data_IF_667603975784
#
_entry.id   IF_667603975784
#
_cell.length_a   1.000
_cell.length_b   1.000
_cell.length_c   1.000
_cell.angle_alpha   90.00
_cell.angle_beta   90.00
_cell.angle_gamma   90.00
#
_symmetry.space_group_name_H-M   'P 1'
#
loop_
_entity.id
_entity.type
_entity.pdbx_description
1 polymer ?
#
# COMPACT_ATOMS: atom_id res chain seq x y z
N UNK A 1 19.54 8.78 33.33
CA UNK A 1 18.31 8.73 32.30
C UNK A 1 18.98 7.40 31.60
N UNK A 2 18.00 6.30 31.54
CA UNK A 2 18.90 5.48 30.07
C UNK A 2 17.83 5.84 29.33
N UNK A 3 18.20 5.84 28.05
CA UNK A 3 17.97 5.74 26.71
C UNK A 3 17.11 4.37 26.40
N UNK A 4 15.90 4.20 26.56
CA UNK A 4 15.45 2.91 26.89
C UNK A 4 15.31 2.64 25.23
N UNK A 5 16.66 1.25 24.61
CA UNK A 5 16.54 0.90 22.90
C UNK A 5 15.52 0.33 22.96
N UNK A 6 14.26 1.50 21.95
CA UNK A 6 13.08 1.01 21.37
C UNK A 6 13.21 -0.96 20.68
N UNK A 7 12.60 -1.73 20.77
CA UNK A 7 13.31 -2.79 20.09
C UNK A 7 12.97 -2.61 18.91
N UNK A 8 13.93 -3.02 17.84
CA UNK A 8 13.83 -2.95 16.26
C UNK A 8 12.41 -3.65 15.93
N UNK A 9 11.37 -3.32 16.18
CA UNK A 9 10.07 -4.36 15.62
C UNK A 9 10.13 -4.50 14.03
N UNK A 10 10.74 -5.81 13.52
CA UNK A 10 9.97 -6.37 12.53
C UNK A 10 9.67 -5.42 11.24
N UNK A 11 10.62 -4.87 10.69
CA UNK A 11 11.20 -4.01 9.49
C UNK A 11 10.84 -4.24 8.07
N UNK A 12 9.80 -5.42 7.91
CA UNK A 12 9.80 -5.77 7.04
C UNK A 12 8.18 -5.69 6.28
N UNK A 13 7.13 -4.68 6.86
CA UNK A 13 5.72 -4.23 6.75
C UNK A 13 5.98 -2.57 6.79
N UNK A 14 5.84 -2.39 5.55
CA UNK A 14 5.97 -0.78 5.54
C UNK A 14 4.68 0.01 5.39
N UNK A 15 4.79 0.87 6.68
CA UNK A 15 3.27 1.57 7.26
C UNK A 15 3.36 2.59 6.27
N UNK A 16 2.07 2.82 5.79
CA UNK A 16 1.89 3.60 4.17
C UNK A 16 0.60 4.09 4.61
N UNK A 17 0.23 5.77 4.47
CA UNK A 17 -1.23 6.03 4.55
C UNK A 17 -1.72 6.31 3.19
N UNK A 18 -3.13 5.87 2.95
CA UNK A 18 -3.55 5.86 1.79
C UNK A 18 -4.29 7.24 1.33
N UNK A 19 -4.10 7.41 0.09
CA UNK A 19 -4.99 8.44 -0.69
C UNK A 19 -5.82 8.31 -1.27
N UNK A 20 -6.98 8.45 -1.79
CA UNK A 20 -7.90 8.36 -2.78
C UNK A 20 -8.18 9.55 -3.74
N UNK A 21 -8.32 9.94 -5.00
CA UNK A 21 -8.03 11.71 -5.52
C UNK A 21 -9.79 10.93 -5.57
N UNK A 22 -10.82 11.74 -5.10
CA UNK A 22 -12.46 12.05 -5.86
C UNK A 22 -12.78 13.72 -5.98
N UNK A 23 -13.48 13.83 -7.09
CA UNK A 23 -13.24 14.94 -7.54
C UNK A 23 -12.40 16.01 -7.69
N UNK A 24 -11.16 15.33 -7.98
CA UNK A 24 -9.97 16.29 -7.88
C UNK A 24 -8.99 16.58 -6.51
N UNK A 25 -10.17 16.41 -5.11
CA UNK A 25 -9.57 16.04 -3.82
C UNK A 25 -8.89 14.89 -3.73
N UNK A 26 -7.89 15.32 -2.98
CA UNK A 26 -7.08 13.95 -2.09
C UNK A 26 -8.15 13.35 -0.83
N UNK A 27 -8.57 12.14 -0.66
CA UNK A 27 -8.83 11.65 0.38
C UNK A 27 -8.02 10.62 1.55
N UNK A 28 -8.21 11.02 2.40
CA UNK A 28 -7.38 10.32 3.21
C UNK A 28 -8.06 8.69 3.34
N UNK A 29 -7.86 7.34 3.12
CA UNK A 29 -8.61 6.37 3.56
C UNK A 29 -8.18 5.71 4.89
N UNK A 30 -6.65 6.13 5.52
CA UNK A 30 -6.30 5.68 6.23
C UNK A 30 -4.96 5.21 6.57
N UNK A 31 -4.28 5.04 7.26
CA UNK A 31 -2.83 4.29 7.65
C UNK A 31 -3.00 2.91 8.31
N UNK A 32 -1.71 2.07 7.12
CA UNK A 32 -1.68 0.79 6.83
C UNK A 32 -0.50 0.04 6.49
N UNK A 33 -0.62 -1.61 6.76
CA UNK A 33 0.85 -1.80 5.82
C UNK A 33 0.27 -1.71 4.92
N UNK A 34 1.57 -1.66 3.81
CA UNK A 34 1.51 -2.29 2.65
C UNK A 34 2.65 -3.94 2.64
N UNK A 35 1.97 -4.43 1.55
CA UNK A 35 2.67 -5.55 0.87
C UNK A 35 2.03 -6.04 -0.56
N UNK A 36 3.22 -6.59 -1.11
CA UNK A 36 2.75 -7.06 -2.29
C UNK A 36 2.75 -8.59 -2.45
N UNK A 37 1.37 -9.21 -3.01
CA UNK A 37 1.42 -10.66 -2.94
C UNK A 37 0.54 -11.46 -4.70
N UNK A 38 1.01 -12.36 -4.56
CA UNK A 38 0.85 -13.20 -6.23
C UNK A 38 -0.65 -13.95 -5.77
N UNK A 39 -1.74 -13.27 -6.41
CA UNK A 39 -3.53 -13.62 -5.96
C UNK A 39 -3.71 -14.43 -7.02
N UNK A 40 -4.12 -15.70 -7.29
CA UNK A 40 -4.29 -17.18 -7.92
C UNK A 40 -5.82 -16.68 -8.74
N UNK A 41 -5.77 -16.15 -9.98
CA UNK A 41 -7.56 -15.94 -10.91
C UNK A 41 -8.35 -17.35 -10.97
N UNK A 42 -7.12 -17.96 -11.80
CA UNK A 42 -7.96 -19.19 -12.64
C UNK A 42 -6.78 -20.59 -12.18
N UNK A 43 -7.04 -21.69 -12.07
CA UNK A 43 -6.45 -22.68 -12.30
C UNK A 43 -5.16 -23.00 -13.20
N UNK A 44 -5.51 -22.22 -14.43
CA UNK A 44 -4.75 -22.32 -15.48
C UNK A 44 -4.21 -21.09 -16.18
N UNK A 45 -4.10 -19.90 -14.92
CA UNK A 45 -3.70 -18.43 -15.36
C UNK A 45 -2.39 -18.32 -14.82
N UNK A 46 -1.08 -17.38 -14.71
CA UNK A 46 -0.66 -17.05 -13.81
C UNK A 46 -1.28 -16.43 -12.46
N UNK A 47 -0.38 -16.07 -11.63
CA UNK A 47 -0.82 -15.28 -10.42
C UNK A 47 -0.80 -13.60 -10.94
N UNK A 48 -1.77 -13.00 -10.16
CA UNK A 48 -1.91 -11.65 -10.59
C UNK A 48 -1.18 -11.58 -9.35
N UNK A 49 0.15 -10.55 -10.02
CA UNK A 49 0.38 -9.59 -8.77
C UNK A 49 -0.25 -8.22 -8.25
N UNK A 50 -0.85 -8.29 -7.46
CA UNK A 50 -1.42 -6.96 -6.36
C UNK A 50 -0.90 -6.68 -5.11
N UNK A 51 -0.97 -5.74 -4.87
CA UNK A 51 -0.79 -4.30 -3.83
C UNK A 51 -1.75 -4.45 -2.92
N UNK A 52 -1.97 -4.65 -1.82
CA UNK A 52 -2.86 -4.46 -0.75
C UNK A 52 -2.20 -3.65 0.30
N UNK A 53 -2.98 -3.15 1.43
CA UNK A 53 -2.92 -2.20 2.08
C UNK A 53 -4.08 -2.49 3.19
N UNK A 54 -3.45 -2.85 4.36
CA UNK A 54 -4.11 -3.51 5.27
C UNK A 54 -4.28 -2.33 6.67
N UNK A 55 -5.34 -1.98 7.05
CA UNK A 55 -5.55 -0.87 8.01
C UNK A 55 -4.90 -1.47 9.29
N UNK A 56 -4.13 -0.04 9.85
CA UNK A 56 -3.56 -1.15 11.40
C UNK A 56 -4.25 -0.52 12.48
N UNK A 57 -5.83 0.21 12.49
CA UNK A 57 -6.79 0.00 13.58
C UNK A 57 -7.76 -1.19 13.61
N UNK A 58 -8.15 -1.24 12.07
CA UNK A 58 -8.71 -2.23 11.70
C UNK A 58 -8.48 -3.83 11.36
N UNK A 59 -8.71 -5.14 11.99
CA UNK A 59 -7.90 -6.33 11.47
C UNK A 59 -9.05 -6.45 10.54
N UNK A 60 -8.43 -6.64 8.87
CA UNK A 60 -9.30 -7.45 7.73
C UNK A 60 -9.77 -5.88 7.23
N UNK A 61 -9.63 -4.75 7.55
CA UNK A 61 -9.70 -3.49 6.82
C UNK A 61 -8.83 -3.61 6.17
N UNK A 62 -9.02 -3.92 4.21
CA UNK A 62 -8.05 -3.34 3.40
C UNK A 62 -8.98 -2.09 3.19
N UNK A 63 -7.34 -0.84 2.92
CA UNK A 63 -7.57 0.24 3.15
C UNK A 63 -7.44 0.74 1.18
N UNK A 64 -6.72 -0.36 1.15
CA UNK A 64 -6.34 -0.31 -0.08
C UNK A 64 -6.03 -2.04 -1.33
N UNK A 65 -6.62 -2.53 -2.51
CA UNK A 65 -6.26 -3.32 -3.31
C UNK A 65 -6.32 -3.01 -4.67
N UNK A 66 -4.82 -3.24 -5.18
CA UNK A 66 -4.56 -2.61 -6.85
C UNK A 66 -3.88 -3.98 -7.25
N UNK A 67 -4.51 -4.06 -8.89
CA UNK A 67 -3.50 -4.81 -9.20
C UNK A 67 -1.98 -4.24 -9.66
N UNK A 68 -1.17 -4.83 -9.88
CA UNK A 68 0.06 -4.51 -10.98
C UNK A 68 0.21 -4.56 -12.32
N UNK A 69 -0.47 -3.99 -13.28
CA UNK A 69 -0.47 -4.01 -14.70
C UNK A 69 0.59 -3.55 -15.32
N UNK A 70 1.32 -4.01 -16.29
CA UNK A 70 2.82 -3.06 -16.85
C UNK A 70 2.03 -1.59 -17.82
N UNK A 71 0.41 -1.40 -17.40
CA UNK A 71 0.03 -0.09 -18.35
C UNK A 71 -0.79 0.60 -17.53
N UNK A 72 -0.53 0.42 -15.85
CA UNK A 72 -1.62 1.23 -15.35
C UNK A 72 -0.97 2.95 -15.01
N UNK A 73 -0.06 3.25 -15.85
CA UNK A 73 0.17 4.44 -15.82
C UNK A 73 0.95 5.04 -14.28
N UNK A 74 1.60 3.81 -13.53
CA UNK A 74 2.16 3.99 -12.38
C UNK A 74 3.32 4.96 -12.22
N UNK A 75 2.54 6.39 -11.79
CA UNK A 75 3.53 7.60 -11.28
C UNK A 75 4.29 7.15 -10.22
N UNK A 76 5.27 7.34 -10.02
CA UNK A 76 6.48 7.50 -8.68
C UNK A 76 5.76 9.38 -8.30
N UNK A 77 5.81 9.02 -7.23
CA UNK A 77 5.01 10.35 -6.38
C UNK A 77 6.44 10.68 -5.65
N UNK A 78 6.66 11.79 -5.91
CA UNK A 78 8.21 12.53 -4.91
C UNK A 78 8.32 12.10 -3.85
N UNK A 79 8.90 11.83 -2.79
CA UNK A 79 8.82 11.11 -1.66
C UNK A 79 8.89 9.64 -1.54
N UNK A 80 8.03 8.86 -2.28
CA UNK A 80 7.72 7.34 -2.14
C UNK A 80 8.43 6.51 -3.13
N UNK A 81 9.15 5.35 -2.60
CA UNK A 81 10.17 4.61 -3.24
C UNK A 81 8.78 4.00 -4.15
N UNK A 82 7.64 3.61 -4.39
CA UNK A 82 6.49 2.78 -5.08
C UNK A 82 5.93 4.01 -5.72
N UNK A 83 5.99 3.09 -7.06
CA UNK A 83 4.47 3.89 -7.98
C UNK A 83 3.57 2.98 -7.66
N UNK A 84 2.00 4.23 -8.23
CA UNK A 84 0.75 3.75 -7.78
C UNK A 84 -0.01 4.49 -9.61
N UNK A 85 -1.40 3.57 -9.07
CA UNK A 85 -1.84 4.35 -10.10
C UNK A 85 -2.68 5.45 -10.21
N UNK A 86 -3.00 6.42 -11.01
CA UNK A 86 -3.15 8.01 -10.88
C UNK A 86 -4.12 8.37 -10.25
N UNK A 87 -5.36 7.54 -9.76
CA UNK A 87 -6.40 7.55 -9.19
C UNK A 87 -6.18 7.35 -7.23
N UNK A 88 -4.65 6.80 -6.85
CA UNK A 88 -4.16 6.03 -5.85
C UNK A 88 -3.34 6.50 -5.19
N UNK A 89 -2.86 7.04 -4.37
CA UNK A 89 -1.65 7.62 -3.76
C UNK A 89 -1.31 6.78 -2.45
N UNK A 90 0.28 6.42 -2.24
CA UNK A 90 0.65 5.93 -0.84
C UNK A 90 1.86 7.27 -0.06
N UNK A 91 2.05 7.17 0.79
CA UNK A 91 2.58 8.07 1.41
C UNK A 91 3.28 6.96 2.60
N UNK A 92 4.32 7.03 2.47
CA UNK A 92 5.36 6.37 3.56
C UNK A 92 5.32 7.33 4.52
N UNK A 93 4.83 6.98 6.34
CA UNK A 93 4.93 7.06 7.21
C UNK A 93 6.20 6.96 8.12
#
# INVERSE_FOLDING_TARGET
MMAQLVPHQSTDKRRVKVYELRHNDWFDRGTGFCFACFVPVEENQPKEPRVIVESEDQPNRRLLETKIVKDDGFQKQQGTPAAFPRTTALSLC
#
